data_IF_475196260761
#
_entry.id   IF_475196260761
#
_cell.length_a   1.000
_cell.length_b   1.000
_cell.length_c   1.000
_cell.angle_alpha   90.00
_cell.angle_beta   90.00
_cell.angle_gamma   90.00
#
_symmetry.space_group_name_H-M   'P 1'
#
loop_
_entity.id
_entity.type
_entity.pdbx_description
1 polymer ?
#
# COMPACT_ATOMS: atom_id res chain seq x y z
N UNK A 1 17.44 -12.92 14.13
CA UNK A 1 16.48 -14.18 14.05
C UNK A 1 16.37 -14.44 15.67
N UNK A 2 14.36 -14.83 16.11
CA UNK A 2 13.99 -15.25 17.01
C UNK A 2 12.51 -14.40 17.68
N UNK A 3 12.59 -13.29 16.89
CA UNK A 3 10.95 -12.61 17.11
C UNK A 3 9.91 -13.19 16.91
N UNK A 4 9.45 -14.08 16.90
CA UNK A 4 8.42 -14.50 16.69
C UNK A 4 8.00 -15.68 17.62
N UNK A 5 8.86 -16.38 18.28
CA UNK A 5 8.68 -16.62 19.24
C UNK A 5 7.68 -16.82 20.67
N UNK A 6 7.59 -15.32 21.14
CA UNK A 6 6.36 -15.26 21.88
C UNK A 6 5.60 -14.59 21.32
N UNK A 7 4.73 -14.49 19.80
CA UNK A 7 3.79 -13.81 18.73
C UNK A 7 2.54 -14.87 19.57
N UNK A 8 1.80 -14.62 20.03
CA UNK A 8 0.76 -15.25 21.08
C UNK A 8 -0.18 -15.91 20.05
N UNK A 9 -0.59 -15.06 18.56
CA UNK A 9 -1.02 -15.85 17.57
C UNK A 9 -0.91 -17.19 16.91
N UNK A 10 0.23 -17.63 16.43
CA UNK A 10 0.70 -18.51 16.21
C UNK A 10 1.48 -19.72 17.35
N UNK A 11 1.86 -19.18 18.56
CA UNK A 11 1.50 -20.46 19.78
C UNK A 11 0.69 -21.37 19.54
N UNK A 12 -0.52 -20.78 19.44
CA UNK A 12 -2.29 -21.86 19.53
C UNK A 12 -1.63 -23.06 18.06
N UNK A 13 -1.35 -22.33 17.22
CA UNK A 13 -0.48 -23.56 16.07
C UNK A 13 0.54 -24.49 16.01
N UNK A 14 1.49 -23.75 16.40
CA UNK A 14 2.78 -24.10 16.42
C UNK A 14 3.05 -24.59 17.49
N UNK A 15 4.03 -25.80 18.26
CA UNK A 15 4.86 -26.11 18.67
C UNK A 15 6.20 -26.00 18.48
N UNK A 16 6.60 -24.74 19.38
CA UNK A 16 8.50 -24.97 18.72
C UNK A 16 9.03 -25.26 20.18
N UNK A 17 9.77 -25.87 19.61
CA UNK A 17 11.18 -26.65 20.88
C UNK A 17 12.06 -26.13 20.64
N UNK A 18 13.27 -25.98 21.47
CA UNK A 18 14.71 -25.68 21.19
C UNK A 18 15.03 -26.98 20.64
N UNK A 19 16.09 -26.46 19.80
CA UNK A 19 16.89 -27.94 19.11
C UNK A 19 18.29 -27.76 18.99
N UNK A 20 19.36 -28.32 19.61
CA UNK A 20 20.61 -28.31 19.40
C UNK A 20 21.21 -28.78 17.97
N UNK A 21 19.79 -29.42 17.33
CA UNK A 21 20.64 -30.22 16.12
C UNK A 21 20.27 -29.50 14.90
N UNK A 22 19.27 -28.29 14.89
CA UNK A 22 18.63 -27.44 13.73
C UNK A 22 19.68 -26.16 13.76
N UNK A 23 20.09 -25.69 12.42
CA UNK A 23 20.88 -24.62 12.51
C UNK A 23 19.83 -23.44 12.85
N UNK A 24 18.67 -23.25 12.89
CA UNK A 24 18.24 -22.73 13.67
C UNK A 24 17.92 -22.46 15.07
N UNK A 25 18.34 -23.49 15.97
CA UNK A 25 18.53 -23.63 17.19
C UNK A 25 16.46 -24.20 17.57
N UNK A 26 16.18 -24.45 16.80
CA UNK A 26 14.51 -24.51 16.46
C UNK A 26 13.77 -25.76 15.94
N UNK A 27 13.27 -26.79 17.04
CA UNK A 27 12.21 -27.68 16.05
C UNK A 27 10.98 -26.91 16.24
N UNK A 28 9.95 -26.64 14.90
CA UNK A 28 9.00 -26.12 14.88
C UNK A 28 7.87 -27.05 14.26
N UNK A 29 7.10 -27.52 14.88
CA UNK A 29 5.69 -28.76 14.70
C UNK A 29 4.60 -28.14 14.42
N UNK A 30 3.65 -28.41 13.29
CA UNK A 30 2.35 -27.56 13.26
C UNK A 30 1.62 -28.80 14.68
N UNK A 31 0.67 -27.49 15.04
CA UNK A 31 -0.56 -28.64 15.82
C UNK A 31 -1.60 -28.92 15.17
N UNK A 32 -2.16 -29.86 14.23
CA UNK A 32 -3.00 -30.50 13.64
C UNK A 32 -4.62 -30.98 14.44
N UNK A 33 -4.73 -30.73 15.77
CA UNK A 33 -5.42 -30.93 16.31
C UNK A 33 -5.96 -29.43 16.56
N UNK A 34 -5.77 -28.24 16.47
CA UNK A 34 -5.93 -27.00 16.83
C UNK A 34 -6.21 -26.47 15.39
N UNK A 35 -5.50 -26.98 14.69
CA UNK A 35 -5.64 -26.48 12.73
C UNK A 35 -6.90 -26.74 12.41
N UNK A 36 -7.44 -28.17 12.96
CA UNK A 36 -9.05 -29.50 12.30
C UNK A 36 -10.01 -28.76 13.06
N UNK A 37 -9.90 -28.46 14.00
CA UNK A 37 -10.72 -27.85 15.06
C UNK A 37 -11.53 -26.32 14.84
N UNK A 38 -10.31 -25.81 14.42
CA UNK A 38 -10.66 -24.09 13.61
C UNK A 38 -11.30 -24.69 11.98
N UNK A 39 -10.53 -25.09 10.93
CA UNK A 39 -11.18 -25.60 10.34
C UNK A 39 -12.31 -26.16 9.81
N UNK A 40 -13.25 -27.03 11.17
CA UNK A 40 -14.46 -27.16 11.11
C UNK A 40 -15.77 -26.10 11.24
N UNK A 41 -15.22 -24.75 11.47
CA UNK A 41 -16.16 -23.75 11.48
C UNK A 41 -15.74 -22.44 10.48
N UNK A 42 -14.47 -22.82 9.79
CA UNK A 42 -14.22 -22.45 8.43
C UNK A 42 -14.67 -21.97 7.18
N UNK A 43 -15.26 -20.37 6.92
CA UNK A 43 -16.18 -20.34 6.01
C UNK A 43 -14.79 -21.29 4.67
N UNK A 44 -15.40 -21.29 3.58
CA UNK A 44 -14.93 -21.69 2.15
C UNK A 44 -14.40 -20.80 1.07
N UNK A 45 -13.52 -20.68 0.57
CA UNK A 45 -13.42 -19.52 -0.49
C UNK A 45 -13.03 -20.63 -1.80
N UNK A 46 -14.03 -20.51 -2.59
CA UNK A 46 -13.71 -21.24 -3.69
C UNK A 46 -12.93 -20.11 -5.00
N UNK A 47 -12.04 -20.39 -5.46
CA UNK A 47 -11.11 -19.86 -7.05
C UNK A 47 -11.63 -20.31 -8.07
N UNK A 48 -12.18 -19.75 -9.52
CA UNK A 48 -12.03 -20.42 -10.42
C UNK A 48 -11.50 -19.47 -11.34
N UNK A 49 -10.95 -20.48 -12.71
CA UNK A 49 -10.34 -19.91 -13.34
C UNK A 49 -10.36 -20.89 -14.29
N UNK A 50 -10.36 -20.36 -15.55
CA UNK A 50 -10.42 -20.89 -17.59
C UNK A 50 -8.98 -20.92 -17.57
N UNK A 51 -7.93 -20.84 -17.14
CA UNK A 51 -6.63 -20.97 -17.65
C UNK A 51 -5.70 -20.97 -16.84
N UNK A 52 -5.53 -21.17 -15.46
CA UNK A 52 -4.81 -21.89 -14.60
C UNK A 52 -4.89 -22.99 -13.72
N UNK A 53 -4.36 -23.94 -14.63
CA UNK A 53 -4.52 -25.05 -13.48
C UNK A 53 -3.93 -25.76 -12.54
N UNK A 54 -2.91 -24.93 -12.16
CA UNK A 54 -2.32 -24.71 -10.68
C UNK A 54 -2.82 -24.07 -9.72
N UNK A 55 -3.53 -24.57 -8.44
CA UNK A 55 -4.11 -24.18 -7.11
C UNK A 55 -3.40 -23.64 -6.79
N UNK A 56 -1.90 -23.84 -6.31
CA UNK A 56 -1.17 -22.79 -5.85
C UNK A 56 -0.57 -21.66 -6.11
N UNK A 57 -0.78 -21.24 -8.11
CA UNK A 57 -1.09 -20.60 -9.35
C UNK A 57 -2.08 -19.50 -9.10
N UNK A 58 -3.10 -20.32 -8.82
CA UNK A 58 -4.97 -19.33 -8.68
C UNK A 58 -4.94 -18.51 -7.59
N UNK A 59 -4.02 -19.69 -6.72
CA UNK A 59 -4.11 -18.64 -5.14
C UNK A 59 -2.99 -17.69 -5.12
N UNK A 60 -1.67 -17.93 -6.08
CA UNK A 60 -1.09 -16.28 -6.03
C UNK A 60 -1.40 -15.39 -6.45
N UNK A 61 -1.98 -15.58 -7.71
CA UNK A 61 -2.78 -14.71 -8.87
C UNK A 61 -3.69 -13.98 -7.82
N UNK A 62 -4.37 -14.69 -7.13
CA UNK A 62 -5.45 -14.74 -6.41
C UNK A 62 -4.93 -13.43 -5.09
N UNK A 63 -3.92 -13.89 -4.74
CA UNK A 63 -3.29 -13.07 -3.24
C UNK A 63 -2.69 -11.50 -4.07
N UNK A 64 -2.04 -11.70 -5.32
CA UNK A 64 -1.50 -10.03 -5.86
C UNK A 64 -2.64 -9.21 -6.32
N UNK A 65 -3.98 -9.81 -6.41
CA UNK A 65 -5.25 -8.96 -6.77
C UNK A 65 -5.70 -8.33 -5.39
N UNK A 66 -5.30 -9.49 -4.24
CA UNK A 66 -5.57 -8.77 -3.00
C UNK A 66 -4.94 -7.47 -2.35
N UNK A 67 -3.51 -7.39 -2.89
CA UNK A 67 -2.78 -6.66 -2.42
C UNK A 67 -2.90 -5.14 -3.36
N UNK A 68 -3.47 -6.19 -4.92
CA UNK A 68 -3.74 -4.65 -5.73
C UNK A 68 -4.99 -3.58 -5.03
N UNK A 69 -6.06 -4.66 -4.47
CA UNK A 69 -7.45 -4.14 -3.67
C UNK A 69 -7.40 -3.60 -2.48
N UNK A 70 -6.37 -3.81 -1.70
CA UNK A 70 -5.77 -3.02 -0.51
C UNK A 70 -5.22 -1.67 -0.84
N UNK A 71 -4.41 -1.46 -2.18
CA UNK A 71 -3.43 -0.31 -2.63
C UNK A 71 -4.78 0.24 -3.01
N UNK A 72 -5.93 0.21 -3.75
CA UNK A 72 -7.30 0.82 -4.37
C UNK A 72 -7.86 1.74 -3.36
N UNK A 73 -8.10 0.68 -2.09
CA UNK A 73 -8.71 0.75 -0.71
C UNK A 73 -8.10 1.61 0.24
N UNK A 74 -6.71 1.67 0.20
CA UNK A 74 -6.17 3.05 1.15
C UNK A 74 -5.98 3.96 0.09
N UNK A 75 -5.82 4.52 -1.01
CA UNK A 75 -6.25 5.39 -2.66
C UNK A 75 -7.75 5.68 -2.06
N UNK A 76 -8.36 5.04 -2.14
CA UNK A 76 -9.70 5.75 -1.90
C UNK A 76 -9.96 6.13 -0.84
N UNK A 77 -9.45 5.82 0.42
CA UNK A 77 -9.44 6.04 1.86
C UNK A 77 -8.52 7.79 2.20
N UNK A 78 -7.49 7.71 0.91
CA UNK A 78 -6.90 8.56 1.19
C UNK A 78 -7.52 10.02 0.27
N UNK A 79 -8.46 9.97 -0.35
CA UNK A 79 -8.88 10.59 -0.96
C UNK A 79 -10.42 10.69 -0.63
N UNK A 80 -11.12 10.23 0.33
CA UNK A 80 -11.97 10.52 1.21
C UNK A 80 -13.45 9.77 0.29
N UNK A 81 -13.30 9.53 -0.75
CA UNK A 81 -14.23 8.52 -1.42
C UNK A 81 -15.01 7.51 -0.82
N UNK A 82 -14.74 7.19 0.01
CA UNK A 82 -15.68 6.24 1.29
C UNK A 82 -16.80 6.62 1.40
N UNK A 83 -17.37 8.15 1.59
CA UNK A 83 -18.47 8.42 1.31
C UNK A 83 -18.85 9.50 0.60
N UNK A 84 -20.16 9.14 -0.44
CA UNK A 84 -20.20 10.16 -1.52
C UNK A 84 -20.91 11.29 -1.14
N UNK A 85 -21.63 11.13 -0.03
CA UNK A 85 -22.04 12.71 0.73
C UNK A 85 -22.80 13.64 -0.33
N UNK A 86 -23.65 12.94 -1.44
CA UNK A 86 -23.88 14.29 -2.52
C UNK A 86 -25.48 14.06 -2.90
N UNK A 87 -26.29 14.95 -3.10
CA UNK A 87 -27.48 14.94 -3.19
C UNK A 87 -28.20 14.97 -4.83
N UNK A 88 -27.29 14.70 -5.53
CA UNK A 88 -27.94 14.45 -6.80
C UNK A 88 -26.41 12.91 -8.10
N UNK A 89 -27.23 12.82 -8.06
CA UNK A 89 -26.49 11.36 -8.87
C UNK A 89 -25.62 12.36 -10.06
N UNK A 90 -25.87 13.06 -10.44
CA UNK A 90 -24.54 14.33 -11.19
C UNK A 90 -23.27 14.64 -10.45
N UNK A 91 -24.06 14.67 -9.45
CA UNK A 91 -22.48 15.44 -8.05
C UNK A 91 -22.03 13.94 -7.82
N UNK A 92 -22.69 12.97 -7.59
CA UNK A 92 -21.94 11.88 -7.62
C UNK A 92 -20.86 10.80 -8.61
N UNK A 93 -21.24 11.13 -10.16
CA UNK A 93 -20.69 10.85 -11.13
C UNK A 93 -19.36 12.05 -11.07
N UNK A 94 -19.57 12.88 -11.12
CA UNK A 94 -18.23 14.25 -10.91
C UNK A 94 -17.22 13.50 -10.13
N UNK A 95 -18.11 13.38 -8.62
CA UNK A 95 -17.09 13.32 -7.36
C UNK A 95 -16.54 11.78 -7.91
N UNK A 96 -17.16 10.98 -8.53
CA UNK A 96 -16.49 9.40 -8.96
C UNK A 96 -15.32 10.06 -10.39
N UNK A 97 -15.82 10.60 -10.99
CA UNK A 97 -14.80 10.82 -11.78
C UNK A 97 -13.48 11.97 -11.24
N UNK A 98 -13.65 12.67 -10.57
CA UNK A 98 -12.13 13.47 -9.93
C UNK A 98 -11.50 12.70 -9.22
N UNK A 99 -12.02 11.88 -8.29
CA UNK A 99 -11.42 10.93 -7.36
C UNK A 99 -10.64 9.22 -8.73
N UNK A 100 -10.76 8.89 -9.88
CA UNK A 100 -10.59 8.28 -10.62
C UNK A 100 -9.30 9.10 -10.96
N UNK A 101 -9.21 10.03 -11.21
CA UNK A 101 -8.34 11.13 -11.91
C UNK A 101 -6.73 11.37 -11.05
N UNK A 102 -7.60 11.60 -9.37
CA UNK A 102 -6.44 11.68 -8.30
C UNK A 102 -5.90 10.58 -8.07
N UNK A 103 -6.75 8.99 -8.35
CA UNK A 103 -6.42 7.80 -7.95
C UNK A 103 -5.21 7.58 -8.57
N UNK A 104 -5.09 7.74 -10.34
CA UNK A 104 -4.05 7.64 -11.08
C UNK A 104 -2.82 8.14 -10.90
N UNK A 105 -3.14 9.63 -10.46
CA UNK A 105 -1.91 10.37 -10.39
C UNK A 105 -1.35 10.15 -8.98
N UNK A 106 -2.04 9.72 -8.11
CA UNK A 106 -1.34 8.72 -6.92
C UNK A 106 -0.50 7.58 -6.87
N UNK A 107 -1.24 6.47 -7.94
CA UNK A 107 -0.85 5.50 -8.28
C UNK A 107 0.67 5.64 -9.16
N UNK A 108 0.87 6.76 -9.55
CA UNK A 108 1.85 7.19 -10.22
C UNK A 108 3.09 7.80 -9.25
N UNK A 109 2.15 8.39 -8.13
CA UNK A 109 3.33 9.20 -7.11
C UNK A 109 3.72 8.29 -6.42
N UNK A 110 2.95 7.12 -6.00
CA UNK A 110 3.45 5.73 -4.41
C UNK A 110 4.24 5.26 -5.67
N UNK A 111 4.84 4.69 -7.43
CA UNK A 111 5.21 4.11 -7.81
C UNK A 111 6.29 4.78 -7.68
N UNK A 112 7.06 5.98 -8.43
CA UNK A 112 7.94 6.16 -8.05
C UNK A 112 9.08 6.65 -7.01
N UNK A 113 8.10 6.81 -6.01
CA UNK A 113 8.39 6.96 -4.35
C UNK A 113 9.03 5.47 -3.97
N UNK A 114 8.02 4.29 -4.25
CA UNK A 114 8.99 2.87 -3.97
C UNK A 114 10.18 2.81 -5.14
N UNK A 115 10.15 2.94 -6.44
CA UNK A 115 11.35 2.80 -7.55
C UNK A 115 12.55 3.34 -7.09
N UNK A 116 12.20 5.11 -6.15
CA UNK A 116 13.45 5.38 -5.74
C UNK A 116 13.39 5.65 -4.26
N UNK A 117 12.77 4.40 -3.65
CA UNK A 117 13.17 4.25 -2.02
C UNK A 117 12.77 5.64 -0.91
N UNK A 118 12.27 6.24 -1.61
CA UNK A 118 11.84 7.10 -0.86
C UNK A 118 11.04 7.20 0.66
N UNK A 119 9.88 6.19 0.51
CA UNK A 119 9.44 5.31 2.08
C UNK A 119 10.42 5.67 2.96
N UNK A 120 11.59 5.35 2.33
CA UNK A 120 12.62 5.29 3.82
C UNK A 120 12.88 6.79 4.43
N UNK A 121 12.54 7.50 4.01
CA UNK A 121 12.73 9.10 4.56
C UNK A 121 11.13 9.75 4.28
N UNK A 122 10.51 9.82 3.88
CA UNK A 122 9.02 10.44 3.52
C UNK A 122 8.51 9.73 3.35
N UNK A 123 7.15 9.97 3.80
CA UNK A 123 5.95 9.57 3.80
C UNK A 123 4.93 10.08 2.27
N UNK A 124 4.03 9.73 1.75
CA UNK A 124 3.29 10.29 1.06
C UNK A 124 2.73 11.24 0.94
N UNK A 125 2.17 11.41 2.26
CA UNK A 125 1.35 12.77 2.87
C UNK A 125 1.98 13.89 3.00
N UNK A 126 3.63 13.36 3.09
CA UNK A 126 4.96 14.80 3.29
C UNK A 126 5.41 14.86 1.94
N UNK A 127 5.56 14.45 1.29
CA UNK A 127 5.69 14.57 -0.11
C UNK A 127 4.79 15.55 -0.49
N UNK A 128 3.51 15.27 -0.42
CA UNK A 128 2.42 16.32 -0.79
C UNK A 128 2.34 17.23 -0.11
N UNK A 129 2.73 17.61 1.13
CA UNK A 129 2.91 18.64 1.60
C UNK A 129 3.95 19.04 1.45
N UNK A 130 5.22 18.79 1.66
CA UNK A 130 6.62 19.72 0.67
C UNK A 130 6.18 20.43 -0.59
N UNK A 131 5.71 19.32 -1.30
CA UNK A 131 5.24 20.31 -2.36
C UNK A 131 4.06 21.59 -2.73
N UNK A 132 3.02 21.18 -1.20
CA UNK A 132 2.08 22.33 -1.69
C UNK A 132 2.65 23.66 -1.01
N UNK A 133 3.88 23.63 -0.21
CA UNK A 133 4.41 24.81 0.65
C UNK A 133 5.32 25.46 -0.72
N UNK A 134 5.26 25.18 -2.13
CA UNK A 134 6.45 25.46 -2.83
C UNK A 134 5.33 26.61 -3.58
N UNK A 135 5.36 28.15 -3.03
CA UNK A 135 4.83 29.55 -3.21
C UNK A 135 5.40 29.99 -4.81
N UNK A 136 4.64 30.32 -5.58
CA UNK A 136 4.82 31.36 -7.01
C UNK A 136 3.95 32.60 -6.39
N UNK A 137 4.82 33.51 -5.96
CA UNK A 137 3.76 34.67 -5.93
C UNK A 137 4.04 35.40 -6.91
N UNK A 138 2.64 37.29 -7.51
CA UNK A 138 2.95 37.42 -8.69
C UNK A 138 2.20 38.36 -8.19
N UNK A 139 3.53 39.60 -8.45
CA UNK A 139 3.45 40.99 -7.91
C UNK A 139 3.48 41.79 -8.92
N UNK A 140 2.41 42.64 -9.20
CA UNK A 140 2.68 43.92 -10.47
C UNK A 140 3.00 43.43 -11.80
N UNK A 141 2.84 42.36 -12.37
CA UNK A 141 3.31 41.23 -13.47
C UNK A 141 4.91 40.58 -13.22
N UNK A 142 5.28 41.04 -12.08
CA UNK A 142 6.72 40.25 -11.90
C UNK A 142 6.52 38.95 -11.01
N UNK A 143 6.73 37.76 -11.67
CA UNK A 143 6.71 36.74 -11.00
C UNK A 143 8.01 36.05 -9.92
N UNK A 144 7.45 36.44 -8.17
CA UNK A 144 8.44 35.67 -7.35
C UNK A 144 8.67 33.95 -7.30
N UNK A 145 9.75 33.58 -7.81
CA UNK A 145 9.61 32.57 -7.51
C UNK A 145 10.79 31.94 -6.02
N UNK A 146 10.51 31.57 -5.25
CA UNK A 146 10.96 30.93 -4.37
C UNK A 146 11.97 29.89 -4.60
N UNK A 147 12.88 29.80 -3.98
CA UNK A 147 13.74 28.56 -4.67
C UNK A 147 13.45 27.21 -4.00
N UNK A 148 13.84 26.39 -4.63
CA UNK A 148 13.15 25.06 -4.34
C UNK A 148 13.95 24.40 -3.19
N UNK A 149 13.72 24.02 -1.75
CA UNK A 149 14.67 23.39 -1.05
C UNK A 149 15.20 21.82 -1.51
N UNK A 150 16.16 21.97 -0.50
CA UNK A 150 17.03 20.23 -1.01
C UNK A 150 15.92 19.07 -1.38
N UNK A 151 15.23 19.18 -0.42
CA UNK A 151 14.25 18.15 -0.28
C UNK A 151 13.28 18.32 -1.44
N UNK A 152 12.72 19.48 -1.97
CA UNK A 152 11.66 19.52 -3.30
C UNK A 152 12.61 19.55 -4.22
N UNK A 153 14.18 19.76 -4.41
CA UNK A 153 14.99 19.63 -5.20
C UNK A 153 15.17 17.94 -5.68
N UNK A 154 15.16 16.96 -4.40
CA UNK A 154 15.17 15.81 -4.64
C UNK A 154 13.74 14.87 -4.91
N UNK A 155 12.50 15.81 -4.60
CA UNK A 155 11.58 15.45 -5.24
C UNK A 155 11.20 15.68 -6.87
N UNK A 156 11.87 16.63 -7.36
CA UNK A 156 11.69 17.19 -8.63
C UNK A 156 12.80 16.27 -9.49
N UNK A 157 14.00 16.05 -8.94
CA UNK A 157 14.67 15.32 -9.53
C UNK A 157 14.08 13.37 -9.71
N UNK A 158 13.75 12.82 -8.21
CA UNK A 158 13.20 11.29 -8.34
C UNK A 158 11.89 11.70 -9.18
N UNK A 159 11.17 12.18 -9.79
CA UNK A 159 9.80 12.42 -11.00
C UNK A 159 10.39 13.37 -12.01
N UNK A 160 11.67 13.11 -12.60
CA UNK A 160 11.93 13.38 -14.02
C UNK A 160 11.44 14.83 -13.76
N UNK A 161 11.14 15.64 -12.94
CA UNK A 161 10.15 17.35 -13.49
C UNK A 161 11.59 18.27 -13.44
N UNK A 162 11.32 19.19 -14.61
CA UNK A 162 11.63 20.35 -14.15
C UNK A 162 11.66 21.29 -12.94
N UNK A 163 12.27 21.78 -12.36
CA UNK A 163 12.01 22.77 -11.20
C UNK A 163 11.19 24.37 -11.51
N UNK A 164 10.42 24.46 -10.73
CA UNK A 164 9.83 25.60 -11.52
C UNK A 164 11.08 26.99 -11.09
N UNK A 165 11.04 27.59 -12.43
CA UNK A 165 11.94 28.42 -12.66
C UNK A 165 10.68 29.83 -12.30
#
# INVERSE_FOLDING_TARGET
SAQYANDSEYTKYLTIRRSEKAESGYTVSIREDAINSELETAGWVVIISNDIDSAKEAIRVYRGKDVVEKGFLRLKRSLDLGRLRVHSQESMQNKVFIGFIALVMLSEIHKVMSDEGMYKKMTLKQLLHMLSRHRIQQINGTRIIYPATKEQRNIYKAFNVEEPV
#
